data_IF_320488325318
#
_entry.id   IF_320488325318
#
_cell.length_a   1.000
_cell.length_b   1.000
_cell.length_c   1.000
_cell.angle_alpha   90.00
_cell.angle_beta   90.00
_cell.angle_gamma   90.00
#
_symmetry.space_group_name_H-M   'P 1'
#
loop_
_entity.id
_entity.type
_entity.pdbx_description
1 polymer ?
#
# COMPACT_ATOMS: atom_id res chain seq x y z
N UNK A 1 -30.00 17.61 -7.57
CA UNK A 1 -30.50 16.60 -7.49
C UNK A 1 -30.32 15.32 -8.64
N UNK A 2 -30.47 14.32 -8.34
CA UNK A 2 -30.70 13.40 -10.10
C UNK A 2 -32.20 13.21 -10.14
N UNK A 3 -32.66 13.75 -11.46
CA UNK A 3 -33.69 13.92 -11.96
C UNK A 3 -34.41 12.59 -12.18
N UNK A 4 -33.74 11.19 -12.15
CA UNK A 4 -34.04 10.21 -12.03
C UNK A 4 -32.97 9.23 -11.09
N UNK A 5 -34.06 7.98 -10.67
CA UNK A 5 -32.75 7.12 -9.18
C UNK A 5 -32.98 6.09 -10.57
N UNK A 6 -31.98 5.56 -10.82
CA UNK A 6 -31.53 4.19 -11.99
C UNK A 6 -30.58 3.07 -11.25
N UNK A 7 -30.77 2.33 -11.43
CA UNK A 7 -30.18 1.20 -10.70
C UNK A 7 -29.15 0.17 -11.63
N UNK A 8 -29.24 1.32 -12.60
CA UNK A 8 -28.11 0.36 -14.21
C UNK A 8 -26.67 0.29 -13.84
N UNK A 9 -26.44 1.03 -13.76
CA UNK A 9 -25.25 1.46 -13.14
C UNK A 9 -24.56 0.23 -12.58
N UNK A 10 -25.21 0.00 -11.17
CA UNK A 10 -25.32 -1.36 -10.35
C UNK A 10 -25.17 -2.49 -10.86
N UNK A 11 -26.65 -2.42 -12.27
CA UNK A 11 -26.52 -3.67 -12.80
C UNK A 11 -25.14 -4.09 -13.90
N UNK A 12 -25.04 -2.58 -14.10
CA UNK A 12 -23.36 -2.90 -15.13
C UNK A 12 -22.06 -3.80 -14.27
N UNK A 13 -22.49 -3.48 -13.35
CA UNK A 13 -20.98 -3.99 -12.68
C UNK A 13 -21.59 -5.45 -12.05
N UNK A 14 -23.04 -5.71 -11.39
CA UNK A 14 -23.01 -6.91 -11.22
C UNK A 14 -22.96 -8.11 -12.46
N UNK A 15 -23.00 -7.55 -13.61
CA UNK A 15 -23.00 -8.66 -14.66
C UNK A 15 -21.62 -8.83 -14.56
N UNK A 16 -20.75 -8.09 -14.43
CA UNK A 16 -18.99 -8.30 -14.51
C UNK A 16 -18.98 -8.55 -12.54
N UNK A 17 -19.80 -9.04 -12.11
CA UNK A 17 -19.48 -9.46 -10.39
C UNK A 17 -18.60 -10.72 -10.06
N UNK A 18 -17.42 -11.46 -11.48
CA UNK A 18 -17.09 -12.36 -10.95
C UNK A 18 -15.73 -11.97 -11.24
N UNK A 19 -15.91 -11.16 -12.21
CA UNK A 19 -14.16 -10.20 -12.80
C UNK A 19 -14.12 -9.20 -11.15
N UNK A 20 -15.20 -8.55 -10.97
CA UNK A 20 -14.96 -7.84 -9.25
C UNK A 20 -14.93 -8.44 -8.21
N UNK A 21 -15.43 -9.50 -8.15
CA UNK A 21 -14.81 -10.03 -6.26
C UNK A 21 -13.66 -11.08 -6.79
N UNK A 22 -12.92 -11.75 -7.58
CA UNK A 22 -11.56 -11.62 -8.45
C UNK A 22 -10.66 -10.93 -8.06
N UNK A 23 -11.01 -9.10 -8.68
CA UNK A 23 -10.36 -8.32 -8.33
C UNK A 23 -9.76 -7.86 -6.63
N UNK A 24 -11.16 -7.92 -5.74
CA UNK A 24 -11.14 -7.65 -4.67
C UNK A 24 -10.08 -8.94 -4.05
N UNK A 25 -10.64 -10.31 -4.44
CA UNK A 25 -9.11 -11.24 -3.41
C UNK A 25 -8.24 -11.37 -3.32
N UNK A 26 -7.67 -10.55 -4.87
CA UNK A 26 -6.37 -10.09 -5.13
C UNK A 26 -5.75 -8.86 -4.67
N UNK A 27 -6.69 -8.07 -4.73
CA UNK A 27 -6.55 -6.94 -3.67
C UNK A 27 -6.11 -7.25 -2.65
N UNK A 28 -6.85 -7.81 -1.64
CA UNK A 28 -6.85 -8.22 -0.51
C UNK A 28 -5.69 -8.99 0.02
N UNK A 29 -5.14 -9.87 -0.79
CA UNK A 29 -4.49 -10.70 -0.79
C UNK A 29 -2.91 -9.93 -0.65
N UNK A 30 -2.71 -8.95 -2.17
CA UNK A 30 -1.37 -7.80 -1.88
C UNK A 30 -1.77 -7.04 -0.76
N UNK A 31 -2.48 -6.86 -0.47
CA UNK A 31 -2.91 -5.67 0.52
C UNK A 31 -2.25 -6.20 1.95
N UNK A 32 -2.72 -7.44 2.38
CA UNK A 32 -2.50 -7.93 3.73
C UNK A 32 -1.12 -8.85 3.73
N UNK A 33 -0.11 -9.53 2.42
CA UNK A 33 0.77 -9.83 2.41
C UNK A 33 1.82 -8.73 2.65
N UNK A 34 1.76 -7.79 1.33
CA UNK A 34 2.47 -6.72 1.27
C UNK A 34 2.60 -6.00 2.28
N UNK A 35 1.43 -5.33 3.06
CA UNK A 35 1.27 -5.08 4.39
C UNK A 35 1.83 -5.49 5.46
N UNK A 36 2.41 -6.74 5.94
CA UNK A 36 2.63 -7.67 6.85
C UNK A 36 4.02 -7.70 6.34
N UNK A 37 4.67 -7.30 5.25
CA UNK A 37 6.07 -7.87 4.74
C UNK A 37 6.91 -6.67 5.36
N UNK A 38 6.01 -5.62 4.47
CA UNK A 38 6.41 -4.16 4.58
C UNK A 38 6.99 -4.00 6.43
N UNK A 39 5.75 -4.43 7.20
CA UNK A 39 6.49 -4.26 8.70
C UNK A 39 7.44 -4.80 9.11
N UNK A 40 7.88 -5.93 8.94
CA UNK A 40 8.17 -6.97 9.09
C UNK A 40 10.11 -6.19 8.84
N UNK A 41 10.29 -5.82 7.36
CA UNK A 41 11.51 -5.42 6.65
C UNK A 41 12.09 -4.48 7.79
N UNK A 42 10.73 -2.90 7.61
CA UNK A 42 10.99 -1.86 8.17
C UNK A 42 11.61 -1.80 9.45
N UNK A 43 10.66 -2.85 10.36
CA UNK A 43 11.26 -3.11 11.71
C UNK A 43 12.55 -3.16 11.83
N UNK A 44 13.34 -4.71 11.10
CA UNK A 44 14.18 -5.49 11.10
C UNK A 44 14.98 -4.08 10.65
N UNK A 45 15.22 -3.60 9.67
CA UNK A 45 16.18 -2.68 8.83
C UNK A 45 16.28 -0.98 10.12
N UNK A 46 15.02 -0.94 10.80
CA UNK A 46 14.66 0.36 11.93
C UNK A 46 15.79 0.20 13.06
N UNK A 47 15.36 -1.12 13.65
CA UNK A 47 15.95 -1.75 14.87
C UNK A 47 17.39 -1.51 14.96
N UNK A 48 18.11 -2.15 13.97
CA UNK A 48 19.55 -1.97 14.40
C UNK A 48 20.71 -0.60 13.82
N UNK A 49 19.69 0.24 13.34
CA UNK A 49 19.67 1.43 12.80
C UNK A 49 19.47 2.66 13.95
N UNK A 50 18.52 1.74 15.06
CA UNK A 50 18.40 2.83 16.08
C UNK A 50 19.24 2.75 16.60
N UNK A 51 20.19 1.43 17.35
CA UNK A 51 21.02 1.32 18.29
C UNK A 51 22.44 1.96 18.27
N UNK A 52 22.52 3.25 19.61
CA UNK A 52 23.82 4.06 19.04
C UNK A 52 25.17 3.23 18.69
N UNK A 53 25.14 1.94 18.99
CA UNK A 53 26.71 1.53 19.07
C UNK A 53 26.58 0.42 17.94
N UNK A 54 26.00 0.90 16.88
CA UNK A 54 25.88 -0.30 15.63
C UNK A 54 27.53 0.62 14.75
N UNK A 55 28.27 -0.37 14.49
CA UNK A 55 29.30 -0.04 13.26
C UNK A 55 28.79 0.52 12.25
N UNK A 56 29.35 1.73 11.68
CA UNK A 56 28.94 1.73 10.17
C UNK A 56 27.48 2.73 10.31
N UNK A 57 27.07 2.65 11.54
CA UNK A 57 24.88 3.48 11.59
C UNK A 57 25.49 5.00 10.55
N UNK A 58 26.44 5.93 10.81
CA UNK A 58 26.25 6.96 9.99
C UNK A 58 25.95 6.69 8.37
N UNK A 59 26.62 5.86 7.82
CA UNK A 59 26.65 5.56 6.24
C UNK A 59 25.21 4.60 6.35
N UNK A 60 25.01 3.79 6.63
CA UNK A 60 23.61 3.25 6.30
C UNK A 60 22.38 4.01 6.49
N UNK A 61 22.34 4.93 8.13
CA UNK A 61 21.84 6.01 7.85
C UNK A 61 21.84 6.67 6.67
N UNK A 62 22.84 6.94 5.88
CA UNK A 62 22.96 8.21 4.92
C UNK A 62 22.51 7.68 3.63
N UNK A 63 22.61 5.95 3.59
CA UNK A 63 22.70 5.06 2.62
C UNK A 63 20.71 4.96 2.47
N UNK A 64 19.96 4.91 3.55
CA UNK A 64 18.39 4.66 3.49
C UNK A 64 18.15 6.62 3.54
N UNK A 65 18.49 7.21 3.87
CA UNK A 65 18.03 8.92 3.10
C UNK A 65 18.44 9.04 1.93
N UNK A 66 19.86 8.35 1.24
CA UNK A 66 20.42 8.47 -0.23
C UNK A 66 18.84 8.28 -1.08
N UNK A 67 18.61 7.23 -0.28
CA UNK A 67 17.34 6.46 -1.95
C UNK A 67 15.76 7.08 -1.55
N UNK A 68 15.71 7.80 -1.03
CA UNK A 68 14.48 8.96 -0.49
C UNK A 68 15.07 9.82 -1.81
N UNK A 69 16.06 10.52 -1.80
CA UNK A 69 16.43 11.84 -2.64
C UNK A 69 16.60 11.41 -4.13
N UNK A 70 17.09 9.81 -4.18
CA UNK A 70 17.76 9.70 -5.90
C UNK A 70 16.97 8.56 -5.94
N UNK A 71 16.06 8.75 -7.34
CA UNK A 71 15.62 8.05 -7.90
C UNK A 71 16.08 7.72 -9.48
N UNK A 72 16.02 6.68 -9.96
CA UNK A 72 16.42 6.41 -11.05
C UNK A 72 15.33 6.62 -11.96
N UNK A 73 13.79 6.39 -11.93
CA UNK A 73 12.74 6.72 -12.93
C UNK A 73 12.06 5.76 -13.00
N UNK A 74 11.39 6.37 -13.44
CA UNK A 74 10.20 5.61 -14.20
C UNK A 74 10.94 4.15 -15.27
N UNK A 75 11.58 4.72 -16.29
CA UNK A 75 11.80 3.70 -17.39
C UNK A 75 12.94 3.08 -16.93
N UNK A 76 13.74 2.86 -16.63
CA UNK A 76 15.39 2.32 -15.53
C UNK A 76 14.55 1.60 -14.70
N UNK A 77 13.05 2.05 -13.73
CA UNK A 77 12.96 0.90 -12.90
C UNK A 77 11.72 0.05 -13.62
N UNK A 78 11.36 0.21 -14.66
CA UNK A 78 10.75 -0.80 -15.59
C UNK A 78 11.26 -1.62 -16.31
N UNK A 79 11.99 -1.05 -16.83
CA UNK A 79 13.41 -1.99 -17.93
C UNK A 79 13.69 -3.21 -16.15
N UNK A 80 14.38 -2.91 -15.64
CA UNK A 80 15.04 -3.57 -14.28
C UNK A 80 13.91 -4.67 -13.84
N UNK A 81 12.45 -4.29 -13.36
CA UNK A 81 11.86 -5.19 -12.92
C UNK A 81 10.96 -5.92 -13.75
N UNK A 82 11.08 -5.67 -15.84
CA UNK A 82 10.30 -6.32 -16.57
C UNK A 82 11.70 -7.34 -17.03
N UNK A 83 12.55 -7.06 -17.43
CA UNK A 83 13.50 -7.30 -17.88
C UNK A 83 14.55 -8.53 -17.60
N UNK A 84 14.97 -7.77 -15.85
CA UNK A 84 15.69 -8.58 -15.05
C UNK A 84 15.15 -9.32 -14.15
N UNK A 85 14.12 -8.93 -13.39
CA UNK A 85 13.69 -9.20 -12.70
C UNK A 85 12.23 -10.28 -12.45
N UNK A 86 11.69 -10.45 -14.13
CA UNK A 86 10.81 -11.47 -14.62
C UNK A 86 9.63 -10.66 -13.97
N UNK A 87 8.86 -9.56 -13.13
CA UNK A 87 7.77 -9.73 -12.49
C UNK A 87 6.26 -9.43 -13.34
N UNK A 88 6.50 -9.48 -14.78
CA UNK A 88 5.38 -8.72 -15.01
C UNK A 88 4.39 -9.82 -15.38
N UNK A 89 3.31 -9.32 -15.00
CA UNK A 89 2.09 -10.07 -14.63
C UNK A 89 2.44 -11.58 -13.53
N UNK A 90 2.97 -11.05 -12.43
CA UNK A 90 2.84 -12.06 -11.40
C UNK A 90 2.45 -11.01 -10.47
N UNK A 91 2.48 -12.13 -9.23
CA UNK A 91 1.93 -10.83 -7.93
C UNK A 91 2.91 -10.18 -7.32
N UNK A 92 4.00 -10.52 -7.75
CA UNK A 92 5.35 -9.59 -7.26
C UNK A 92 5.63 -8.19 -7.94
N UNK A 93 4.97 -8.53 -9.14
CA UNK A 93 4.31 -6.95 -9.79
C UNK A 93 3.87 -5.85 -8.81
N UNK A 94 2.59 -6.17 -7.98
CA UNK A 94 2.11 -5.11 -7.16
C UNK A 94 2.80 -5.49 -5.34
N UNK A 95 4.07 -6.22 -5.26
CA UNK A 95 4.26 -5.87 -3.97
C UNK A 95 5.95 -5.51 -3.91
N UNK A 96 6.90 -5.70 -5.11
CA UNK A 96 7.90 -5.12 -4.69
C UNK A 96 8.67 -4.04 -5.45
N UNK A 97 7.72 -3.04 -6.16
CA UNK A 97 8.23 -1.84 -7.04
C UNK A 97 7.53 -0.63 -6.01
N UNK A 98 8.40 -0.20 -5.46
CA UNK A 98 8.01 1.21 -4.40
C UNK A 98 7.44 0.89 -3.34
N UNK A 99 6.61 -0.14 -3.18
CA UNK A 99 5.85 -0.12 -1.64
C UNK A 99 6.48 -1.22 -0.72
N UNK A 100 7.60 -2.29 -1.44
CA UNK A 100 7.69 -3.09 -0.09
C UNK A 100 8.69 -2.46 0.96
N UNK A 101 9.72 -1.29 0.43
CA UNK A 101 10.47 -0.91 1.17
C UNK A 101 10.60 0.75 1.33
N UNK A 102 10.08 1.63 2.05
CA UNK A 102 10.06 3.16 2.00
C UNK A 102 10.97 3.29 3.22
N UNK A 103 12.28 4.07 2.48
CA UNK A 103 12.99 4.98 3.06
C UNK A 103 12.20 5.54 4.43
N UNK A 104 11.24 6.45 4.44
CA UNK A 104 10.87 7.37 5.13
C UNK A 104 10.00 6.43 6.30
N UNK A 105 9.43 5.76 6.05
CA UNK A 105 8.84 4.69 6.83
C UNK A 105 10.04 4.21 7.73
N UNK A 106 11.37 3.80 7.28
CA UNK A 106 12.54 3.00 8.02
C UNK A 106 12.84 3.93 9.05
N UNK A 107 13.21 5.27 8.80
CA UNK A 107 13.46 6.51 9.14
C UNK A 107 12.16 6.79 10.13
N UNK A 108 11.07 6.50 10.22
CA UNK A 108 10.25 6.98 11.03
C UNK A 108 10.10 5.77 12.12
N UNK A 109 9.98 5.03 11.88
CA UNK A 109 10.46 3.27 12.63
C UNK A 109 11.44 3.82 13.58
N UNK A 110 12.52 3.77 13.11
CA UNK A 110 14.20 4.60 13.75
C UNK A 110 13.87 5.46 14.67
N UNK A 111 13.13 6.71 14.00
CA UNK A 111 13.22 7.42 15.43
C UNK A 111 12.25 7.19 16.55
N UNK A 112 11.35 6.48 16.40
CA UNK A 112 10.33 6.36 17.22
C UNK A 112 11.25 4.95 18.02
N UNK A 113 11.90 4.23 18.04
CA UNK A 113 12.62 3.14 18.35
C UNK A 113 13.85 4.29 19.32
N UNK A 114 13.98 4.91 18.72
CA UNK A 114 15.34 5.95 19.48
C UNK A 114 14.97 6.29 20.71
N UNK A 115 13.77 7.28 20.53
CA UNK A 115 13.15 8.60 21.63
C UNK A 115 12.13 7.95 22.28
N UNK A 116 11.60 6.46 21.93
CA UNK A 116 10.34 6.51 23.03
C UNK A 116 10.84 4.89 24.18
N UNK A 117 12.40 4.31 23.26
CA UNK A 117 12.66 3.13 24.17
C UNK A 117 13.82 3.94 24.97
N UNK A 118 13.82 3.62 26.57
CA UNK A 118 14.88 3.83 27.07
C UNK A 118 16.14 2.76 27.29
N UNK A 119 17.18 3.87 26.87
CA UNK A 119 18.30 3.06 26.57
C UNK A 119 19.26 2.19 27.66
N UNK A 120 18.03 2.27 29.11
CA UNK A 120 18.25 1.68 30.61
C UNK A 120 17.73 -0.20 30.05
N UNK A 121 16.72 -0.06 29.38
CA UNK A 121 16.29 -1.12 29.01
C UNK A 121 17.11 -2.32 28.10
N UNK A 122 17.64 -1.51 27.07
CA UNK A 122 18.44 -2.42 25.90
C UNK A 122 19.79 -3.01 27.00
N UNK A 123 20.46 -1.96 27.95
CA UNK A 123 21.57 -2.21 28.60
C UNK A 123 21.13 -3.19 29.53
N UNK A 124 20.06 -3.40 30.45
CA UNK A 124 19.32 -4.52 31.59
C UNK A 124 19.45 -5.73 30.85
N UNK A 125 18.76 -6.04 29.38
CA UNK A 125 18.57 -6.76 28.67
C UNK A 125 19.75 -7.70 28.29
N UNK A 126 21.26 -6.80 28.07
CA UNK A 126 22.56 -7.36 27.82
C UNK A 126 22.91 -7.96 28.71
N UNK A 127 22.75 -7.36 30.24
CA UNK A 127 23.32 -8.15 31.36
C UNK A 127 22.41 -9.44 31.63
N UNK A 128 21.30 -9.25 31.56
CA UNK A 128 20.97 -10.34 31.71
C UNK A 128 20.94 -12.12 30.49
N UNK A 129 22.21 -11.45 29.40
CA UNK A 129 22.41 -12.19 28.47
C UNK A 129 21.58 -12.46 27.54
N UNK A 130 20.56 -11.18 27.35
CA UNK A 130 19.54 -11.66 25.96
C UNK A 130 19.86 -11.30 24.69
N UNK A 131 20.31 -11.74 23.10
CA UNK A 131 20.63 -11.51 21.85
C UNK A 131 20.29 -10.55 21.33
N UNK A 132 20.71 -9.84 20.80
CA UNK A 132 19.86 -8.59 19.75
C UNK A 132 18.19 -9.49 19.47
N UNK A 133 18.18 -10.49 18.96
CA UNK A 133 17.41 -10.89 18.64
C UNK A 133 16.14 -10.75 19.42
N UNK A 134 16.39 -11.22 21.27
CA UNK A 134 15.45 -11.52 22.04
C UNK A 134 14.98 -10.52 22.46
N UNK A 135 16.00 -9.30 22.61
CA UNK A 135 15.52 -7.26 22.55
C UNK A 135 14.55 -7.09 21.41
N UNK A 136 14.75 -7.46 20.45
CA UNK A 136 13.73 -6.86 19.44
C UNK A 136 12.43 -7.43 19.32
N UNK A 137 12.19 -8.92 19.70
CA UNK A 137 11.04 -9.56 19.61
C UNK A 137 10.33 -9.28 20.95
N UNK A 138 11.28 -9.12 22.17
CA UNK A 138 10.39 -9.15 23.87
C UNK A 138 10.61 -8.02 24.16
N UNK A 139 11.09 -6.60 23.36
CA UNK A 139 11.50 -5.32 24.26
C UNK A 139 10.98 -4.51 22.97
N UNK A 140 11.42 -4.45 21.71
CA UNK A 140 11.33 -3.41 20.89
C UNK A 140 9.76 -3.32 20.27
N UNK A 141 9.68 -4.59 19.67
CA UNK A 141 8.77 -4.87 19.06
C UNK A 141 7.35 -4.25 19.71
N UNK A 142 7.07 -5.36 20.75
CA UNK A 142 6.23 -4.49 21.84
C UNK A 142 5.48 -3.38 22.36
N UNK A 143 7.15 -2.76 22.32
CA UNK A 143 7.16 -1.16 22.63
C UNK A 143 7.04 -0.19 21.27
N UNK A 144 7.21 -0.82 20.42
CA UNK A 144 6.92 -0.19 18.75
C UNK A 144 5.50 -0.75 18.52
N UNK A 145 5.08 -0.76 19.06
CA UNK A 145 3.16 -1.36 18.60
C UNK A 145 2.60 -0.25 18.32
N UNK A 146 2.96 1.30 18.67
CA UNK A 146 1.99 2.02 18.12
C UNK A 146 2.82 2.77 16.62
N UNK A 147 3.55 2.79 16.37
CA UNK A 147 4.15 3.50 15.34
C UNK A 147 3.82 2.13 13.97
N UNK A 148 4.52 0.89 14.71
CA UNK A 148 3.69 -0.16 13.46
C UNK A 148 2.36 0.11 13.16
N UNK A 149 1.39 0.26 14.27
CA UNK A 149 0.07 0.04 13.78
C UNK A 149 0.34 1.66 12.17
N UNK A 150 0.44 2.11 12.44
CA UNK A 150 0.66 3.85 12.07
C UNK A 150 1.20 3.35 10.34
N UNK A 151 2.82 2.79 10.96
CA UNK A 151 3.23 2.49 9.11
C UNK A 151 2.46 0.86 8.53
N UNK A 152 1.80 -0.47 9.23
CA UNK A 152 0.76 -0.73 8.65
C UNK A 152 -0.37 -0.05 8.25
N UNK A 153 -0.92 1.01 8.31
CA UNK A 153 -2.09 1.65 7.87
C UNK A 153 -1.31 2.43 6.50
N UNK A 154 -0.43 3.03 6.90
CA UNK A 154 0.31 3.58 5.56
C UNK A 154 0.35 2.78 4.34
N UNK A 155 1.08 1.56 4.80
CA UNK A 155 1.37 0.43 3.89
C UNK A 155 -0.06 0.03 3.36
N UNK A 156 -1.00 -0.32 3.93
CA UNK A 156 -1.97 -1.33 3.70
C UNK A 156 -2.96 0.15 2.83
N UNK A 157 -2.99 0.90 3.39
CA UNK A 157 -3.94 1.76 1.95
C UNK A 157 -2.94 1.91 0.61
N UNK A 158 -1.41 1.91 0.88
CA UNK A 158 -0.96 1.94 -0.18
C UNK A 158 -0.62 1.21 -0.80
N UNK A 159 -0.77 -0.59 -0.78
CA UNK A 159 -1.31 -1.71 -1.42
C UNK A 159 -2.34 -1.23 -2.05
N UNK A 160 -3.46 -1.08 -1.15
CA UNK A 160 -5.24 -1.05 -1.29
C UNK A 160 -5.28 0.01 -2.85
N UNK A 161 -4.87 1.27 -2.69
CA UNK A 161 -4.95 2.07 -3.84
C UNK A 161 -3.91 2.27 -5.43
N UNK A 162 -2.97 1.09 -4.93
CA UNK A 162 -1.77 1.11 -5.79
C UNK A 162 -2.32 0.16 -7.19
N UNK A 163 -2.85 1.40 -7.89
CA UNK A 163 -3.06 1.23 -9.94
C UNK A 163 -1.91 1.46 -10.41
N UNK A 164 -0.71 1.99 -10.20
CA UNK A 164 0.21 2.78 -11.06
C UNK A 164 1.14 1.27 -11.19
N UNK A 165 1.71 0.54 -9.77
CA UNK A 165 2.10 -0.97 -10.61
C UNK A 165 1.28 -2.11 -11.51
N UNK A 166 0.04 -1.76 -11.39
CA UNK A 166 -1.00 -2.44 -12.06
C UNK A 166 -0.93 -1.80 -13.21
N UNK A 167 -0.65 -1.02 -13.73
CA UNK A 167 -0.83 -0.28 -14.87
C UNK A 167 0.27 -0.34 -15.90
N UNK A 168 1.62 -0.79 -14.80
CA UNK A 168 2.80 -0.64 -16.04
C UNK A 168 3.48 -1.91 -15.99
N UNK A 169 3.21 -2.80 -15.10
CA UNK A 169 3.84 -4.50 -14.78
C UNK A 169 2.51 -5.84 -15.45
N UNK A 170 1.10 -5.17 -15.59
CA UNK A 170 0.07 -6.16 -15.30
C UNK A 170 -0.79 -5.96 -16.57
N UNK A 171 -0.89 -6.51 -17.64
CA UNK A 171 -1.28 -6.65 -18.59
C UNK A 171 -2.32 -7.96 -18.52
N UNK A 172 -2.47 -9.04 -17.64
CA UNK A 172 -3.41 -9.87 -17.47
C UNK A 172 -5.07 -9.47 -17.08
N UNK A 173 -5.98 -9.80 -17.56
CA UNK A 173 -7.10 -9.02 -17.01
C UNK A 173 -7.75 -9.85 -15.53
N UNK A 174 -6.74 -11.58 -15.60
CA UNK A 174 -7.28 -11.51 -14.53
C UNK A 174 -6.47 -11.58 -13.12
N UNK A 175 -5.41 -10.76 -13.62
CA UNK A 175 -4.53 -10.18 -12.19
C UNK A 175 -4.82 -8.33 -11.66
N UNK A 176 -5.37 -8.25 -12.56
CA UNK A 176 -6.05 -6.99 -12.02
C UNK A 176 -6.87 -6.95 -10.86
N UNK A 177 -5.95 -5.65 -9.85
CA UNK A 177 -6.59 -5.07 -8.66
C UNK A 177 -7.74 -4.25 -8.95
N UNK A 178 -8.48 -4.53 -7.65
CA UNK A 178 -10.09 -3.73 -7.78
C UNK A 178 -9.67 -1.83 -8.54
N UNK A 179 -8.20 -1.64 -8.04
CA UNK A 179 -8.29 -0.04 -8.67
C UNK A 179 -7.71 -0.14 -10.04
N UNK A 180 -7.00 -1.01 -10.53
CA UNK A 180 -6.53 -1.47 -12.01
C UNK A 180 -7.76 -1.23 -13.01
N UNK A 181 -8.62 -2.05 -12.05
CA UNK A 181 -10.15 -2.97 -13.09
C UNK A 181 -10.96 -1.63 -13.17
N UNK A 182 -10.52 -0.69 -11.86
CA UNK A 182 -12.01 0.39 -11.91
C UNK A 182 -11.22 1.59 -12.82
N UNK A 183 -9.90 1.64 -12.49
CA UNK A 183 -9.39 2.72 -13.48
C UNK A 183 -9.32 2.75 -15.13
N UNK A 184 -9.46 0.97 -15.24
CA UNK A 184 -9.42 0.91 -16.79
C UNK A 184 -10.92 0.67 -17.11
N UNK A 185 -12.01 0.38 -16.67
CA UNK A 185 -13.42 0.83 -16.69
C UNK A 185 -13.67 2.14 -16.91
N UNK A 186 -13.06 3.27 -15.82
CA UNK A 186 -12.71 4.55 -16.51
C UNK A 186 -12.68 4.95 -17.47
N UNK A 187 -11.39 4.89 -18.22
CA UNK A 187 -10.88 4.95 -19.59
C UNK A 187 -11.67 4.24 -20.49
N UNK A 188 -12.20 2.89 -20.65
CA UNK A 188 -13.09 2.52 -21.50
C UNK A 188 -14.33 3.08 -21.65
N UNK A 189 -14.94 3.64 -21.05
CA UNK A 189 -15.93 4.32 -21.16
C UNK A 189 -15.95 6.17 -21.49
N UNK A 190 -14.44 6.56 -21.31
CA UNK A 190 -13.85 7.86 -21.51
C UNK A 190 -13.80 7.20 -22.90
N UNK A 191 -13.28 6.00 -23.70
CA UNK A 191 -12.53 6.07 -25.03
C UNK A 191 -13.63 6.31 -25.97
N UNK A 192 -15.21 5.27 -25.13
CA UNK A 192 -16.17 5.29 -25.84
C UNK A 192 -16.61 6.89 -25.86
N UNK A 193 -16.66 7.30 -24.89
CA UNK A 193 -17.57 8.68 -25.38
C UNK A 193 -16.77 9.38 -25.68
N UNK A 194 -15.57 9.47 -26.24
CA UNK A 194 -15.28 10.24 -27.00
C UNK A 194 -15.11 10.09 -28.74
N UNK A 195 -15.57 8.60 -28.86
CA UNK A 195 -15.45 7.80 -30.05
C UNK A 195 -16.94 7.48 -30.38
N UNK A 196 -18.26 7.65 -30.81
CA UNK A 196 -19.82 7.58 -30.74
C UNK A 196 -19.65 6.85 -31.95
N UNK A 197 -18.68 6.70 -33.01
CA UNK A 197 -19.02 6.28 -33.82
C UNK A 197 -17.94 4.81 -34.47
N UNK A 198 -16.81 4.70 -33.47
CA UNK A 198 -15.94 3.37 -33.48
C UNK A 198 -16.02 2.30 -33.38
N UNK A 199 -17.27 2.07 -33.20
CA UNK A 199 -17.56 0.47 -32.29
C UNK A 199 -18.54 -0.20 -33.43
N UNK A 200 -17.88 -0.93 -34.14
CA UNK A 200 -19.23 -2.08 -34.16
C UNK A 200 -19.44 -3.25 -33.35
N UNK A 201 -20.42 -2.82 -32.71
CA UNK A 201 -21.56 -3.88 -31.62
C UNK A 201 -21.88 -3.93 -31.04
N UNK A 202 -21.92 -2.52 -30.24
CA UNK A 202 -22.74 -2.37 -28.75
C UNK A 202 -23.40 -1.05 -28.74
N UNK A 203 -24.55 -1.05 -29.78
CA UNK A 203 -25.51 0.30 -29.43
C UNK A 203 -26.09 0.27 -27.71
N UNK A 204 -26.16 -0.75 -27.10
CA UNK A 204 -26.16 -0.32 -26.28
C UNK A 204 -25.50 -0.25 -24.88
N UNK A 205 -24.66 0.59 -25.35
CA UNK A 205 -23.53 1.56 -24.17
C UNK A 205 -23.33 2.71 -24.72
N UNK A 206 -24.27 3.43 -25.75
CA UNK A 206 -24.19 4.28 -25.80
C UNK A 206 -25.06 5.61 -25.34
N UNK A 207 -25.80 4.52 -24.30
CA UNK A 207 -26.90 5.37 -23.65
C UNK A 207 -26.57 4.93 -22.31
N UNK A 208 -25.46 4.55 -21.67
CA UNK A 208 -24.97 4.20 -20.55
C UNK A 208 -24.92 5.78 -19.79
N UNK A 209 -25.32 6.11 -18.54
CA UNK A 209 -25.02 7.52 -18.22
C UNK A 209 -23.63 7.26 -17.26
N UNK A 210 -22.75 7.46 -18.36
CA UNK A 210 -21.20 7.37 -17.92
C UNK A 210 -20.68 8.05 -16.68
N UNK A 211 -21.30 9.45 -16.32
CA UNK A 211 -21.06 9.52 -15.08
C UNK A 211 -21.82 8.97 -13.37
N UNK A 212 -22.83 8.14 -14.00
CA UNK A 212 -23.25 7.43 -12.84
C UNK A 212 -22.72 6.11 -12.82
N UNK A 213 -22.16 5.41 -13.94
CA UNK A 213 -21.16 4.66 -13.52
C UNK A 213 -19.69 4.78 -13.42
N UNK A 214 -19.32 5.92 -13.06
CA UNK A 214 -18.17 6.39 -12.43
C UNK A 214 -18.61 6.53 -11.19
N UNK A 215 -19.45 7.11 -10.93
CA UNK A 215 -20.05 7.10 -9.03
C UNK A 215 -19.78 5.75 -8.67
N UNK A 216 -20.75 4.54 -9.18
CA UNK A 216 -21.18 3.69 -8.65
C UNK A 216 -20.00 2.86 -8.65
N UNK A 217 -19.01 2.85 -9.55
CA UNK A 217 -17.24 2.36 -9.32
C UNK A 217 -16.71 2.82 -8.02
N UNK A 218 -16.81 4.59 -8.23
CA UNK A 218 -15.80 5.11 -6.62
C UNK A 218 -16.47 4.31 -5.67
N UNK A 219 -18.06 3.99 -5.79
CA UNK A 219 -18.43 3.88 -4.67
C UNK A 219 -18.38 2.39 -3.80
N UNK A 220 -18.09 1.57 -4.80
CA UNK A 220 -17.52 0.02 -4.91
C UNK A 220 -16.17 0.03 -4.11
N UNK A 221 -15.29 1.11 -5.00
CA UNK A 221 -14.11 0.97 -4.45
C UNK A 221 -13.46 1.65 -3.23
N UNK A 222 -14.75 2.50 -2.56
CA UNK A 222 -14.14 2.90 -1.14
C UNK A 222 -15.07 1.94 -0.30
N UNK A 223 -15.66 1.13 -0.74
CA UNK A 223 -16.78 0.21 0.30
C UNK A 223 -15.95 -0.26 1.68
N UNK A 224 -14.61 -1.30 1.13
CA UNK A 224 -13.78 -2.00 1.65
C UNK A 224 -13.29 -1.15 2.93
N UNK A 225 -12.61 -0.14 2.60
CA UNK A 225 -12.14 1.26 3.67
C UNK A 225 -12.98 1.86 4.31
N UNK A 226 -13.91 1.84 4.05
CA UNK A 226 -15.40 2.62 4.85
C UNK A 226 -15.73 1.64 5.95
N UNK A 227 -15.52 0.36 5.78
CA UNK A 227 -16.01 -0.71 6.78
C UNK A 227 -14.79 -0.81 7.85
N UNK A 228 -13.86 -0.96 7.14
CA UNK A 228 -12.03 -1.60 7.95
C UNK A 228 -11.81 0.00 9.02
N UNK A 229 -12.13 1.18 8.51
CA UNK A 229 -11.80 2.82 8.80
C UNK A 229 -12.14 2.47 10.31
N UNK A 230 -13.27 2.36 11.50
CA UNK A 230 -13.58 2.67 12.58
C UNK A 230 -12.86 1.60 12.98
N UNK A 231 -12.41 0.21 13.01
CA UNK A 231 -11.82 -0.49 13.57
C UNK A 231 -10.34 0.33 13.71
N UNK A 232 -9.80 0.95 12.60
CA UNK A 232 -8.36 1.53 12.87
C UNK A 232 -8.24 2.83 13.62
N UNK A 233 -9.23 3.47 13.15
CA UNK A 233 -9.34 5.09 14.11
C UNK A 233 -9.31 4.77 15.82
N UNK A 234 -9.26 4.15 16.38
CA UNK A 234 -9.32 3.58 18.00
C UNK A 234 -8.15 3.94 17.61
N UNK A 235 -6.52 2.97 16.97
CA UNK A 235 -5.16 2.99 17.03
C UNK A 235 -4.67 4.62 16.46
N UNK A 236 -5.18 5.55 15.83
CA UNK A 236 -4.91 6.74 15.18
C UNK A 236 -4.23 7.80 16.66
N UNK A 237 -5.96 7.46 17.43
CA UNK A 237 -5.85 7.96 18.61
C UNK A 237 -4.73 8.24 19.53
N UNK A 238 -4.31 6.87 19.67
CA UNK A 238 -3.27 6.50 20.44
C UNK A 238 -1.67 6.58 20.10
N UNK A 239 -1.59 6.39 18.55
CA UNK A 239 -0.49 7.19 18.11
C UNK A 239 0.13 8.72 17.83
N UNK A 240 -1.19 9.32 17.88
CA UNK A 240 -0.40 10.70 16.87
C UNK A 240 -0.64 11.57 18.33
N UNK A 241 -1.08 11.18 19.50
CA UNK A 241 -0.81 11.83 21.20
C UNK A 241 0.16 11.72 21.43
N UNK A 242 0.92 10.38 21.15
CA UNK A 242 2.34 10.59 21.81
C UNK A 242 3.54 11.48 21.51
N UNK A 243 3.00 11.90 20.01
CA UNK A 243 4.29 12.71 19.31
C UNK A 243 3.94 14.33 19.74
N UNK A 244 2.40 14.27 20.18
CA UNK A 244 2.19 16.42 20.36
C UNK A 244 2.76 16.16 21.96
N UNK A 245 3.17 15.29 22.99
CA UNK A 245 3.47 15.72 24.03
C UNK A 245 4.45 15.85 24.49
N UNK A 246 5.47 16.01 23.49
CA UNK A 246 6.76 16.79 23.97
C UNK A 246 7.38 18.09 22.99
N UNK A 247 6.29 19.15 23.54
CA UNK A 247 6.73 20.49 23.57
C UNK A 247 6.45 21.20 25.02
#
# INVERSE_FOLDING_TARGET
FPAKFGLTAYQYIWQNAGTVFRAYGLTIIVTVIGTAVTLVLTSLIAYPLSLKNLPGRPFFNFYVFFTMLFSGGLVPAYIMWTTIFNIKNTIFAYLLPNLLLSAYNIILVRTFFMTSIPDALYEAARIDGATYFTIYRKIVLPMGKPIMVTIGLFAGLGFWNDWTNGLYYVNRSQMFTIQVLLNRMIQDIQALANNPGGGSGSGALVNLPTVSIRMAIAFVAILPILIVYPFLQKYFASGIALGAVKG
#
